data_IF_560265201379
#
_entry.id   IF_560265201379
#
_cell.length_a   1.000
_cell.length_b   1.000
_cell.length_c   1.000
_cell.angle_alpha   90.00
_cell.angle_beta   90.00
_cell.angle_gamma   90.00
#
_symmetry.space_group_name_H-M   'P 1'
#
loop_
_entity.id
_entity.type
_entity.pdbx_description
1 polymer ?
#
# COMPACT_ATOMS: atom_id res chain seq x y z
N UNK A 1 -16.25 -48.51 33.97
CA UNK A 1 -17.07 -48.25 34.89
C UNK A 1 -16.96 -46.71 34.78
N UNK A 2 -18.19 -46.36 34.75
CA UNK A 2 -19.31 -45.74 35.14
C UNK A 2 -18.97 -44.94 36.36
N UNK A 3 -19.93 -43.63 35.91
CA UNK A 3 -20.63 -42.90 35.73
C UNK A 3 -20.65 -41.68 36.59
N UNK A 4 -21.05 -40.34 35.74
CA UNK A 4 -22.10 -39.72 36.59
C UNK A 4 -22.46 -38.72 37.16
N UNK A 5 -22.54 -37.59 37.63
CA UNK A 5 -23.25 -36.98 38.42
C UNK A 5 -23.57 -35.69 37.41
N UNK A 6 -25.05 -35.49 37.81
CA UNK A 6 -25.28 -34.21 36.97
C UNK A 6 -25.95 -33.18 38.17
N UNK A 7 -26.27 -32.13 37.40
CA UNK A 7 -27.04 -31.30 37.71
C UNK A 7 -26.64 -29.52 37.97
N UNK A 8 -26.85 -28.51 37.00
CA UNK A 8 -27.94 -28.17 36.32
C UNK A 8 -28.11 -26.54 36.96
N UNK A 9 -28.34 -25.51 35.83
CA UNK A 9 -29.28 -24.45 36.03
C UNK A 9 -28.07 -22.78 36.00
N UNK A 10 -28.15 -22.09 34.82
CA UNK A 10 -29.53 -21.78 34.30
C UNK A 10 -28.87 -20.38 33.11
N UNK A 11 -28.92 -20.83 31.54
CA UNK A 11 -30.19 -20.67 31.12
C UNK A 11 -29.70 -18.85 30.13
N UNK A 12 -29.14 -18.98 28.40
CA UNK A 12 -29.16 -17.83 27.89
C UNK A 12 -29.97 -16.72 28.10
N UNK A 13 -28.86 -15.44 27.25
CA UNK A 13 -30.13 -14.14 26.72
C UNK A 13 -30.49 -14.46 25.29
N UNK A 14 -31.59 -13.47 24.91
CA UNK A 14 -32.21 -13.71 23.41
C UNK A 14 -31.49 -12.21 22.78
N UNK A 15 -31.23 -12.02 21.40
CA UNK A 15 -31.88 -11.11 20.20
C UNK A 15 -32.99 -10.96 20.26
N UNK A 16 -33.62 -9.78 19.92
CA UNK A 16 -33.91 -9.50 18.49
C UNK A 16 -34.77 -8.30 18.55
N UNK A 17 -34.97 -7.42 17.45
CA UNK A 17 -35.65 -6.39 17.22
C UNK A 17 -34.83 -4.47 17.68
N UNK A 18 -34.36 -4.25 16.63
CA UNK A 18 -34.59 -3.52 15.32
C UNK A 18 -36.20 -2.29 15.18
N UNK A 19 -36.05 -1.39 15.95
CA UNK A 19 -36.92 -0.45 14.51
C UNK A 19 -36.84 1.00 14.81
N UNK A 20 -36.03 1.76 14.32
CA UNK A 20 -36.86 3.37 13.60
C UNK A 20 -36.65 3.92 15.52
N UNK A 21 -35.71 5.07 15.07
CA UNK A 21 -36.00 6.61 15.72
C UNK A 21 -36.07 7.40 14.11
N UNK A 22 -36.88 7.26 13.38
CA UNK A 22 -37.38 8.62 12.75
C UNK A 22 -39.01 9.12 13.54
N UNK A 23 -38.23 10.00 14.42
CA UNK A 23 -39.76 11.29 14.89
C UNK A 23 -39.11 12.45 14.52
N UNK A 24 -40.11 13.09 13.57
CA UNK A 24 -40.44 14.12 13.25
C UNK A 24 -40.90 15.14 14.04
N UNK A 25 -39.93 16.77 14.22
CA UNK A 25 -40.86 17.39 14.54
C UNK A 25 -42.43 17.66 14.28
N UNK A 26 -43.40 17.74 14.49
CA UNK A 26 -44.92 17.92 14.73
C UNK A 26 -44.35 19.14 15.19
N UNK A 27 -45.48 20.66 15.17
CA UNK A 27 -45.88 21.47 15.53
C UNK A 27 -47.06 21.83 16.39
N UNK A 28 -47.52 21.61 17.59
CA UNK A 28 -48.67 22.19 18.46
C UNK A 28 -49.09 23.38 18.31
N UNK A 29 -50.07 23.71 18.17
CA UNK A 29 -50.94 24.93 17.66
C UNK A 29 -50.78 25.98 19.34
N UNK A 30 -50.91 27.30 19.56
CA UNK A 30 -50.76 28.07 20.31
C UNK A 30 -52.16 28.17 20.91
N UNK A 31 -52.97 27.82 21.86
CA UNK A 31 -54.40 28.68 21.92
C UNK A 31 -54.36 29.18 23.55
N UNK A 32 -54.34 30.53 23.98
CA UNK A 32 -54.28 30.90 24.92
C UNK A 32 -55.84 30.63 25.52
N UNK A 33 -55.92 30.35 27.15
CA UNK A 33 -57.23 31.10 27.84
C UNK A 33 -56.62 30.47 29.10
N UNK A 34 -56.85 31.75 30.33
CA UNK A 34 -56.28 31.81 31.54
C UNK A 34 -57.09 31.38 32.04
N UNK A 35 -57.17 30.43 33.29
CA UNK A 35 -57.85 30.81 34.62
C UNK A 35 -56.79 30.14 35.41
N UNK A 36 -56.67 31.43 36.70
CA UNK A 36 -56.52 31.03 38.21
C UNK A 36 -55.33 30.64 38.49
N UNK A 37 -55.11 30.81 39.94
CA UNK A 37 -53.44 30.41 40.64
C UNK A 37 -53.56 29.80 41.27
N UNK A 38 -52.23 29.14 42.11
CA UNK A 38 -51.41 28.83 43.56
C UNK A 38 -50.20 28.80 42.83
N UNK A 39 -49.42 28.40 44.02
CA UNK A 39 -48.70 29.84 44.92
C UNK A 39 -47.20 30.11 44.85
N UNK A 40 -46.90 31.59 45.10
CA UNK A 40 -45.92 32.77 44.82
C UNK A 40 -44.31 32.06 44.51
N UNK A 41 -43.85 30.37 44.73
CA UNK A 41 -42.29 30.34 45.13
C UNK A 41 -42.02 29.10 43.42
N UNK A 42 -42.74 28.70 43.05
CA UNK A 42 -42.31 27.86 41.95
C UNK A 42 -41.73 28.98 40.68
N UNK A 43 -42.35 30.20 40.76
CA UNK A 43 -42.26 31.35 39.30
C UNK A 43 -40.92 31.57 38.97
N UNK A 44 -40.03 31.57 40.48
CA UNK A 44 -38.64 32.18 40.47
C UNK A 44 -37.54 31.60 39.66
N UNK A 45 -37.47 30.04 40.24
CA UNK A 45 -36.92 29.06 39.56
C UNK A 45 -36.77 29.30 37.90
N UNK A 46 -38.10 28.86 37.41
CA UNK A 46 -38.05 28.94 35.90
C UNK A 46 -37.92 30.29 35.60
N UNK A 47 -37.97 31.27 35.44
CA UNK A 47 -37.55 32.22 35.09
C UNK A 47 -35.96 32.34 34.94
N UNK A 48 -35.27 31.93 35.66
CA UNK A 48 -33.38 32.35 36.19
C UNK A 48 -33.00 31.12 35.09
N UNK A 49 -33.96 30.07 34.50
CA UNK A 49 -33.20 28.82 33.17
C UNK A 49 -33.63 29.47 32.24
N UNK A 50 -34.60 30.26 32.04
CA UNK A 50 -35.30 30.79 30.78
C UNK A 50 -34.23 32.01 29.99
N UNK A 51 -33.65 33.27 31.08
CA UNK A 51 -32.79 33.67 30.94
C UNK A 51 -31.20 33.23 30.00
N UNK A 52 -30.69 32.19 31.25
CA UNK A 52 -29.83 31.69 30.12
C UNK A 52 -29.53 30.98 28.84
N UNK A 53 -30.64 30.61 28.50
CA UNK A 53 -31.10 30.39 26.90
C UNK A 53 -31.24 31.07 26.22
N UNK A 54 -31.11 32.46 26.11
CA UNK A 54 -31.70 33.27 24.91
C UNK A 54 -30.55 33.74 24.80
N UNK A 55 -29.25 33.93 25.21
CA UNK A 55 -28.06 34.49 25.02
C UNK A 55 -26.96 33.94 23.77
N UNK A 56 -27.53 33.43 23.08
CA UNK A 56 -27.01 32.26 21.66
C UNK A 56 -28.03 32.26 21.03
N UNK A 57 -28.13 33.11 20.42
CA UNK A 57 -28.85 33.17 18.80
C UNK A 57 -28.13 33.99 18.23
N UNK A 58 -27.32 33.22 16.79
CA UNK A 58 -26.89 34.13 15.54
C UNK A 58 -26.17 32.09 14.89
N UNK A 59 -27.30 32.56 14.02
CA UNK A 59 -27.23 31.56 12.60
C UNK A 59 -28.45 31.99 11.74
N UNK A 60 -28.08 33.51 11.17
CA UNK A 60 -29.27 33.74 10.29
C UNK A 60 -28.58 33.31 8.55
N UNK A 61 -29.31 33.04 7.65
CA UNK A 61 -29.36 33.16 6.64
C UNK A 61 -28.48 32.03 5.78
N UNK A 62 -28.72 31.36 4.54
CA UNK A 62 -27.81 30.79 3.83
C UNK A 62 -28.52 29.55 2.96
N UNK A 63 -29.77 29.43 2.14
CA UNK A 63 -29.96 28.38 1.21
C UNK A 63 -29.38 28.45 -0.04
N UNK A 64 -28.32 27.89 -0.68
CA UNK A 64 -27.75 27.87 -1.45
C UNK A 64 -27.47 26.34 -2.16
N UNK A 65 -28.00 26.13 -3.13
CA UNK A 65 -27.94 24.74 -3.76
C UNK A 65 -26.68 24.60 -4.66
N UNK A 66 -26.12 23.88 -4.72
CA UNK A 66 -25.33 23.55 -5.31
C UNK A 66 -23.65 24.12 -4.78
N UNK A 67 -22.77 22.97 -4.24
CA UNK A 67 -21.30 22.82 -4.62
C UNK A 67 -20.92 21.39 -4.37
N UNK A 68 -20.39 21.07 -5.70
CA UNK A 68 -19.74 20.00 -5.29
C UNK A 68 -17.99 20.37 -4.76
N UNK A 69 -18.34 20.51 -3.88
CA UNK A 69 -16.84 21.11 -3.27
C UNK A 69 -16.45 19.76 -3.18
N UNK A 70 -15.49 19.17 -3.91
CA UNK A 70 -14.19 18.47 -3.36
C UNK A 70 -13.87 18.00 -2.53
N UNK A 71 -13.65 16.37 -2.35
CA UNK A 71 -13.12 16.40 -1.24
C UNK A 71 -11.77 16.24 -1.13
N UNK A 72 -11.67 17.30 -0.93
CA UNK A 72 -10.17 17.20 -1.06
C UNK A 72 -9.61 16.48 0.28
N UNK A 73 -9.01 15.43 -0.46
CA UNK A 73 -8.22 14.53 0.82
C UNK A 73 -7.55 14.79 1.81
N UNK A 74 -8.49 14.73 3.34
CA UNK A 74 -7.61 15.37 3.95
C UNK A 74 -6.67 13.99 4.46
N UNK A 75 -5.34 14.61 4.57
CA UNK A 75 -3.89 14.05 4.56
C UNK A 75 -4.00 13.45 5.74
N UNK A 76 -3.18 12.14 5.93
CA UNK A 76 -2.82 11.51 6.71
C UNK A 76 -1.87 11.59 8.04
N UNK A 77 -1.52 12.30 8.99
CA UNK A 77 -0.14 12.22 9.66
C UNK A 77 0.14 11.48 10.30
N UNK A 78 1.86 11.22 10.22
CA UNK A 78 2.18 9.98 10.63
C UNK A 78 3.37 10.52 11.50
N UNK A 79 4.27 10.09 12.84
CA UNK A 79 4.89 10.65 13.13
C UNK A 79 6.41 10.21 12.75
N UNK A 80 7.21 11.17 12.65
CA UNK A 80 8.48 10.46 12.50
C UNK A 80 9.62 10.70 13.40
N UNK A 81 10.28 9.98 14.25
CA UNK A 81 10.94 9.61 14.48
C UNK A 81 12.32 8.87 14.72
N UNK A 82 13.13 9.94 15.83
CA UNK A 82 14.40 9.70 15.40
C UNK A 82 15.26 9.02 16.66
N UNK A 83 16.31 8.92 16.35
CA UNK A 83 17.73 8.13 17.56
C UNK A 83 18.98 8.34 17.10
N UNK A 84 20.05 8.78 18.21
CA UNK A 84 21.18 9.08 17.62
C UNK A 84 21.70 9.14 19.29
N UNK A 85 21.70 7.50 19.31
CA UNK A 85 22.10 7.08 21.10
C UNK A 85 23.79 6.41 20.52
N UNK A 86 24.70 6.28 21.12
CA UNK A 86 26.03 5.68 21.50
C UNK A 86 25.66 4.05 21.82
N UNK A 87 24.65 3.93 22.49
CA UNK A 87 24.53 2.89 23.45
C UNK A 87 23.48 1.73 22.49
N UNK A 88 23.53 0.53 22.18
CA UNK A 88 22.73 -0.44 21.82
C UNK A 88 21.16 0.03 21.88
N UNK A 89 20.35 0.59 23.22
CA UNK A 89 19.27 0.74 23.17
C UNK A 89 18.99 2.23 22.31
N UNK A 90 18.10 2.13 21.16
CA UNK A 90 17.65 3.11 20.77
C UNK A 90 16.56 3.71 21.27
N UNK A 91 16.97 4.94 21.74
CA UNK A 91 15.76 6.19 22.55
C UNK A 91 14.91 6.66 21.37
N UNK A 92 13.68 6.21 21.21
CA UNK A 92 13.24 7.60 20.03
C UNK A 92 12.28 8.58 20.44
N UNK A 93 12.59 9.16 19.78
CA UNK A 93 12.23 10.87 19.93
C UNK A 93 11.56 11.40 18.94
N UNK A 94 10.50 12.47 18.81
CA UNK A 94 9.51 12.64 17.55
C UNK A 94 10.47 14.17 16.83
N UNK A 95 10.91 13.40 15.48
CA UNK A 95 11.72 14.62 14.73
C UNK A 95 10.90 15.63 13.99
N UNK A 96 9.61 14.60 13.64
CA UNK A 96 8.54 15.90 13.37
C UNK A 96 7.26 14.84 12.87
N UNK A 97 6.42 15.25 11.77
CA UNK A 97 5.15 14.31 11.55
C UNK A 97 5.30 14.52 9.76
N UNK A 98 5.21 13.77 9.37
CA UNK A 98 4.55 13.29 7.41
C UNK A 98 3.25 13.12 6.90
N UNK A 99 2.73 14.52 6.51
CA UNK A 99 1.53 14.48 5.90
C UNK A 99 1.16 13.84 4.28
N UNK A 100 0.58 12.19 4.38
CA UNK A 100 0.75 11.67 3.59
C UNK A 100 -0.69 11.86 2.80
N UNK A 101 -0.59 11.76 1.56
CA UNK A 101 -1.73 12.69 1.04
C UNK A 101 -1.87 11.34 -0.07
N UNK A 102 -2.92 10.24 0.08
CA UNK A 102 -3.09 9.46 -1.11
C UNK A 102 -3.87 10.08 -2.18
N UNK A 103 -3.46 9.68 -3.53
CA UNK A 103 -4.27 10.60 -4.76
C UNK A 103 -3.98 9.11 -5.57
N UNK A 104 -4.02 9.75 -7.05
CA UNK A 104 -3.54 9.44 -8.40
C UNK A 104 -1.64 9.36 -8.39
N UNK A 105 -1.39 9.96 -7.43
CA UNK A 105 -0.07 10.44 -7.69
C UNK A 105 0.77 10.60 -5.77
N UNK A 106 0.90 9.97 -4.87
CA UNK A 106 0.96 10.06 -3.80
C UNK A 106 2.06 10.89 -3.46
N UNK A 107 1.28 12.04 -2.77
CA UNK A 107 2.67 13.26 -2.13
C UNK A 107 2.59 12.97 -0.79
N UNK A 108 3.71 13.48 -0.66
CA UNK A 108 3.97 13.17 1.24
C UNK A 108 4.58 15.03 1.54
N UNK A 109 3.98 15.60 2.25
CA UNK A 109 4.70 16.81 2.71
C UNK A 109 4.71 16.58 4.43
N UNK A 110 6.15 17.54 4.83
CA UNK A 110 6.80 17.35 6.33
C UNK A 110 6.44 18.01 7.13
N UNK A 111 6.55 18.13 8.18
CA UNK A 111 6.55 19.28 9.21
C UNK A 111 8.12 18.56 10.62
N UNK A 112 8.59 19.04 10.38
CA UNK A 112 9.80 19.08 11.38
C UNK A 112 9.97 20.19 12.35
N UNK A 113 10.37 19.69 13.65
CA UNK A 113 11.36 20.26 14.64
C UNK A 113 12.55 20.88 14.36
N UNK A 114 12.78 21.87 14.73
CA UNK A 114 14.48 22.38 14.73
C UNK A 114 15.43 21.26 15.65
N UNK A 115 16.43 21.41 15.61
CA UNK A 115 17.42 20.64 16.26
C UNK A 115 18.24 21.10 17.76
N UNK A 116 17.83 20.51 19.10
CA UNK A 116 18.16 21.49 19.90
C UNK A 116 19.65 21.40 20.28
N UNK A 117 20.41 22.54 20.47
CA UNK A 117 21.81 22.88 21.35
C UNK A 117 22.49 21.00 21.91
N UNK A 118 22.15 20.93 22.54
CA UNK A 118 22.02 19.69 23.80
C UNK A 118 22.23 18.13 22.17
N UNK A 119 21.07 18.61 21.60
CA UNK A 119 21.04 17.36 20.76
C UNK A 119 21.80 16.94 19.74
N UNK A 120 22.54 18.61 19.28
CA UNK A 120 23.70 18.84 18.04
C UNK A 120 24.87 18.50 18.82
N UNK A 121 25.23 18.57 20.15
CA UNK A 121 26.37 18.41 20.77
C UNK A 121 26.60 16.78 21.23
N UNK A 122 25.23 16.07 21.35
CA UNK A 122 25.01 14.68 21.30
C UNK A 122 25.23 14.29 19.85
N UNK A 123 25.38 14.27 19.07
CA UNK A 123 24.71 14.14 17.32
C UNK A 123 26.37 14.46 17.00
N UNK A 124 26.90 15.07 17.61
CA UNK A 124 28.60 15.24 17.20
C UNK A 124 29.43 14.35 17.59
N UNK A 125 29.05 14.16 19.31
CA UNK A 125 29.80 12.41 20.05
C UNK A 125 29.49 11.47 19.45
N UNK A 126 28.15 11.10 19.07
CA UNK A 126 27.57 10.11 18.45
C UNK A 126 28.55 10.23 17.14
N UNK A 127 28.73 10.92 16.41
CA UNK A 127 29.51 10.69 14.75
C UNK A 127 30.87 10.95 15.28
N UNK A 128 31.61 11.42 16.41
CA UNK A 128 32.84 10.75 16.71
C UNK A 128 33.42 9.32 16.81
N UNK A 129 32.55 8.58 17.28
CA UNK A 129 32.75 7.14 17.45
C UNK A 129 32.08 6.16 16.65
N UNK A 130 31.56 7.14 15.24
CA UNK A 130 31.24 6.01 14.16
C UNK A 130 29.83 5.35 14.26
N UNK A 131 29.24 6.31 15.43
CA UNK A 131 27.96 5.95 15.60
C UNK A 131 26.83 6.06 14.48
N UNK A 132 25.53 5.20 15.04
CA UNK A 132 24.15 5.34 14.09
C UNK A 132 23.59 6.40 14.45
N UNK A 133 22.92 7.23 13.20
CA UNK A 133 21.56 7.80 13.05
C UNK A 133 20.33 6.76 12.64
N UNK A 134 19.57 7.04 13.77
CA UNK A 134 18.31 5.92 13.38
C UNK A 134 16.86 6.78 13.22
N UNK A 135 16.44 6.38 12.07
CA UNK A 135 15.01 6.87 12.15
C UNK A 135 13.82 5.39 12.54
N UNK A 136 12.66 5.89 12.64
CA UNK A 136 12.00 4.70 12.48
C UNK A 136 10.01 5.47 12.43
N UNK A 137 9.58 4.89 11.68
CA UNK A 137 7.93 5.41 11.29
C UNK A 137 7.19 4.32 11.57
N UNK A 138 5.65 4.28 11.83
CA UNK A 138 4.78 3.48 12.29
C UNK A 138 4.15 2.43 10.89
N UNK A 139 3.61 1.73 11.10
CA UNK A 139 3.32 0.73 9.42
C UNK A 139 2.19 1.42 9.61
N UNK A 140 1.50 2.05 8.28
CA UNK A 140 0.11 2.64 8.09
C UNK A 140 -0.38 2.30 6.95
N UNK A 141 -1.90 2.81 6.87
CA UNK A 141 -2.36 2.25 5.50
C UNK A 141 -2.76 3.84 4.96
N UNK A 142 -2.55 4.22 3.61
CA UNK A 142 -2.46 5.06 2.66
C UNK A 142 -3.80 5.46 2.30
N UNK A 143 -4.62 4.51 2.47
CA UNK A 143 -6.17 4.66 1.88
C UNK A 143 -7.53 4.73 3.15
N UNK A 144 -7.19 5.09 4.05
CA UNK A 144 -8.05 4.96 5.38
C UNK A 144 -8.30 6.38 5.67
N UNK A 145 -10.14 6.41 5.02
CA UNK A 145 -10.96 7.83 5.19
C UNK A 145 -11.48 7.47 6.93
N UNK A 146 -10.43 6.87 7.30
CA UNK A 146 -11.28 6.13 8.66
C UNK A 146 -10.17 6.39 9.72
N UNK A 147 -10.03 7.56 10.69
CA UNK A 147 -8.99 7.48 12.06
C UNK A 147 -8.75 6.85 12.80
N UNK A 148 -10.15 5.46 12.63
CA UNK A 148 -10.20 4.84 13.94
C UNK A 148 -9.32 3.39 13.96
N UNK A 149 -9.42 2.72 12.53
CA UNK A 149 -8.18 1.52 13.05
C UNK A 149 -7.13 1.18 11.81
N UNK A 150 -6.63 0.55 12.06
CA UNK A 150 -4.91 0.26 11.07
C UNK A 150 -3.56 1.01 11.64
N UNK A 151 -3.46 1.92 12.09
CA UNK A 151 -1.95 1.61 12.44
C UNK A 151 -1.81 0.32 12.96
N UNK A 152 -1.06 -0.80 11.84
CA UNK A 152 -0.60 -1.88 12.07
C UNK A 152 0.54 -1.95 12.96
N UNK A 153 0.71 -3.09 14.33
CA UNK A 153 0.88 -2.75 15.54
C UNK A 153 2.92 -3.01 14.66
N UNK A 154 3.79 -2.14 15.29
CA UNK A 154 5.11 -2.34 14.82
C UNK A 154 5.65 -0.65 13.95
N UNK A 155 7.31 -0.94 14.01
CA UNK A 155 7.79 0.55 13.06
C UNK A 155 8.41 -0.41 12.11
N UNK A 156 8.31 0.64 10.88
CA UNK A 156 9.73 0.32 9.75
C UNK A 156 11.20 1.25 10.10
N UNK A 157 12.03 0.64 10.81
CA UNK A 157 13.36 1.48 10.76
C UNK A 157 14.31 1.53 9.56
N UNK A 158 15.11 2.90 9.83
CA UNK A 158 16.50 2.74 9.06
C UNK A 158 17.23 3.20 9.87
N UNK A 159 18.57 3.64 8.74
CA UNK A 159 19.64 3.98 10.00
C UNK A 159 20.97 4.49 8.49
N UNK A 160 21.37 5.48 9.02
CA UNK A 160 22.72 6.03 8.50
C UNK A 160 23.76 6.47 9.82
N UNK A 161 24.96 6.70 9.31
CA UNK A 161 25.93 6.89 9.85
C UNK A 161 25.69 8.55 10.28
N UNK A 162 26.20 8.54 11.56
CA UNK A 162 25.65 9.90 12.28
C UNK A 162 26.78 10.77 11.88
N UNK A 163 28.15 10.45 11.52
CA UNK A 163 28.97 11.18 10.77
C UNK A 163 28.82 11.87 9.63
N UNK A 164 28.31 10.85 8.60
CA UNK A 164 27.44 11.31 7.25
C UNK A 164 26.08 12.34 7.58
N UNK A 165 25.58 12.51 8.55
CA UNK A 165 24.36 13.09 8.78
C UNK A 165 24.74 15.19 9.36
N UNK A 166 25.98 14.66 9.82
CA UNK A 166 26.50 15.95 9.95
C UNK A 166 27.75 16.50 9.67
N UNK A 167 27.88 15.54 8.50
CA UNK A 167 28.78 16.47 7.11
C UNK A 167 27.96 16.59 6.25
N UNK A 168 26.76 16.71 6.26
CA UNK A 168 25.49 16.75 5.44
C UNK A 168 24.90 17.89 5.36
N UNK A 169 25.79 18.60 6.69
CA UNK A 169 24.44 19.93 6.91
C UNK A 169 23.36 19.16 7.46
N UNK A 170 23.14 17.94 8.11
CA UNK A 170 21.19 17.73 8.35
C UNK A 170 21.11 17.31 7.09
N UNK A 171 21.48 17.61 5.68
CA UNK A 171 20.29 16.86 4.28
C UNK A 171 20.74 15.49 4.23
N UNK A 172 19.32 15.05 4.33
CA UNK A 172 18.87 13.31 4.46
C UNK A 172 18.08 13.79 3.10
N UNK A 173 17.77 12.21 2.52
CA UNK A 173 16.59 12.13 1.62
C UNK A 173 15.63 10.65 2.24
N UNK A 174 14.45 11.18 1.99
CA UNK A 174 13.94 9.60 3.28
C UNK A 174 12.54 9.18 1.98
N UNK A 175 13.08 8.14 1.67
CA UNK A 175 12.31 7.64 0.93
C UNK A 175 11.13 6.48 1.72
N UNK A 176 9.65 6.49 0.93
CA UNK A 176 9.02 5.61 1.86
C UNK A 176 8.17 4.52 0.63
N UNK A 177 8.09 3.41 0.79
CA UNK A 177 8.01 2.35 0.05
C UNK A 177 6.59 1.67 0.54
N UNK A 178 6.07 1.86 -0.80
CA UNK A 178 4.53 1.06 -0.65
C UNK A 178 4.21 0.28 -1.53
N UNK A 179 3.70 -0.20 -0.58
CA UNK A 179 2.61 -1.72 -1.49
C UNK A 179 1.79 -1.15 -2.46
N UNK A 180 1.11 -2.16 -3.52
CA UNK A 180 0.36 -1.93 -4.44
C UNK A 180 -1.08 -1.56 -3.90
N UNK A 181 -2.03 -2.09 -2.76
CA UNK A 181 -2.49 -2.10 -1.97
C UNK A 181 -2.73 -0.44 -0.73
N UNK A 182 -1.66 0.16 -0.93
CA UNK A 182 -1.08 1.54 -0.32
C UNK A 182 -0.82 0.77 1.01
N UNK A 183 0.00 -0.03 1.80
CA UNK A 183 0.75 -0.20 2.73
C UNK A 183 2.09 0.45 2.40
N UNK A 184 2.19 1.11 3.53
CA UNK A 184 3.63 1.59 3.86
C UNK A 184 4.79 0.20 4.39
N UNK A 185 5.54 -0.27 3.56
CA UNK A 185 6.23 -1.63 3.57
C UNK A 185 7.56 -1.35 3.87
N UNK A 186 8.33 -0.25 3.84
CA UNK A 186 9.24 0.03 4.14
C UNK A 186 10.10 1.67 3.68
N UNK A 187 10.86 1.81 4.71
CA UNK A 187 11.72 2.89 4.57
C UNK A 187 13.27 3.24 4.63
N UNK A 188 13.86 3.47 3.82
CA UNK A 188 14.85 4.09 3.69
C UNK A 188 15.30 5.68 3.82
N UNK A 189 16.65 5.94 4.09
CA UNK A 189 17.44 7.53 4.62
C UNK A 189 18.64 7.54 3.66
N UNK A 190 18.82 8.45 3.10
CA UNK A 190 20.33 8.64 2.83
C UNK A 190 20.48 10.13 3.06
N UNK A 191 22.10 10.26 3.28
CA UNK A 191 22.77 11.30 3.04
C UNK A 191 23.17 12.46 2.06
N UNK A 192 23.47 13.25 1.48
CA UNK A 192 23.76 14.14 1.02
C UNK A 192 24.72 15.26 1.19
N UNK A 193 26.24 14.67 1.12
CA UNK A 193 27.24 13.85 1.05
C UNK A 193 26.95 12.75 2.09
N UNK A 194 26.98 11.24 1.63
CA UNK A 194 27.09 9.97 2.45
C UNK A 194 28.36 9.46 2.63
N UNK A 195 28.99 10.04 2.22
CA UNK A 195 30.47 9.91 3.07
C UNK A 195 31.07 10.91 4.28
N UNK A 196 31.39 10.46 4.85
CA UNK A 196 32.51 10.58 6.68
C UNK A 196 34.03 10.77 6.45
N UNK A 197 34.14 12.34 5.44
CA UNK A 197 35.91 12.69 5.36
C UNK A 197 36.40 13.21 6.97
N UNK A 198 35.45 13.29 8.16
CA UNK A 198 36.07 14.13 9.51
C UNK A 198 36.35 15.55 9.08
N UNK A 199 35.50 15.97 7.98
CA UNK A 199 36.05 17.48 7.63
C UNK A 199 34.81 18.29 9.40
N UNK A 200 35.38 19.28 9.83
CA UNK A 200 34.67 20.00 10.71
C UNK A 200 33.82 20.91 10.13
N UNK A 201 32.51 20.91 10.97
CA UNK A 201 31.18 21.77 10.47
C UNK A 201 31.59 22.54 11.96
N UNK A 202 30.94 23.67 12.04
CA UNK A 202 30.37 24.78 12.61
C UNK A 202 28.71 24.58 13.18
N UNK A 203 29.02 24.36 14.57
CA UNK A 203 27.31 24.53 15.25
C UNK A 203 26.25 25.00 14.99
N UNK A 204 26.54 26.01 15.10
CA UNK A 204 25.58 27.60 15.36
C UNK A 204 24.68 27.54 14.65
N UNK A 205 25.37 27.30 12.60
CA UNK A 205 24.41 27.91 11.84
C UNK A 205 24.13 26.33 10.60
N UNK A 206 25.23 25.64 10.91
CA UNK A 206 24.94 24.49 9.66
C UNK A 206 23.87 23.35 10.51
N UNK A 207 23.65 23.22 11.74
CA UNK A 207 23.22 21.79 12.46
C UNK A 207 21.80 22.37 12.87
N UNK A 208 20.69 23.51 13.02
CA UNK A 208 20.15 23.88 13.24
C UNK A 208 18.58 22.89 12.60
N UNK A 209 19.12 23.58 11.29
CA UNK A 209 17.45 22.82 10.63
C UNK A 209 17.97 21.45 10.00
N UNK A 210 16.82 20.85 9.70
CA UNK A 210 16.72 19.65 9.06
C UNK A 210 16.51 19.88 7.34
N UNK A 211 17.52 19.93 6.53
CA UNK A 211 17.06 19.78 5.31
C UNK A 211 16.68 18.18 4.47
N UNK A 212 15.34 18.06 4.76
CA UNK A 212 15.00 16.99 3.93
C UNK A 212 14.27 16.70 2.88
N UNK A 213 14.67 16.00 1.96
CA UNK A 213 13.40 15.90 1.15
C UNK A 213 13.08 14.77 1.06
N UNK A 214 11.77 14.54 0.63
CA UNK A 214 10.88 13.35 0.76
C UNK A 214 10.73 12.58 -0.16
N UNK A 215 10.36 11.49 -0.44
CA UNK A 215 10.01 10.81 -1.78
C UNK A 215 9.35 9.31 -1.32
N UNK A 216 7.87 9.15 -2.38
CA UNK A 216 7.38 7.73 -1.71
C UNK A 216 7.79 6.71 -3.24
N UNK A 217 8.12 5.57 -2.96
CA UNK A 217 7.91 4.83 -4.04
C UNK A 217 7.26 3.82 -4.34
N UNK A 218 6.28 4.10 -5.46
CA UNK A 218 5.42 2.69 -5.30
C UNK A 218 5.94 1.88 -6.17
N UNK A 219 4.85 0.39 -6.09
CA UNK A 219 5.57 -0.64 -7.20
C UNK A 219 5.18 -0.51 -8.71
N UNK A 220 5.90 -0.50 -9.48
CA UNK A 220 6.00 0.02 -11.13
C UNK A 220 5.16 -1.17 -11.46
N UNK A 221 4.34 -1.55 -12.47
CA UNK A 221 4.23 -2.79 -13.00
C UNK A 221 5.32 -3.39 -14.16
N UNK A 222 5.72 -4.16 -14.00
CA UNK A 222 6.62 -4.87 -14.73
C UNK A 222 6.57 -4.70 -16.14
N UNK A 223 7.88 -4.42 -16.98
CA UNK A 223 7.66 -4.42 -18.51
C UNK A 223 7.01 -5.83 -19.10
N UNK A 224 6.21 -5.85 -20.45
CA UNK A 224 5.76 -6.54 -20.49
C UNK A 224 6.83 -7.44 -21.39
N UNK A 225 6.42 -8.76 -21.43
CA UNK A 225 7.46 -9.25 -22.38
C UNK A 225 7.69 -9.23 -23.95
N UNK A 226 8.89 -8.81 -23.74
CA UNK A 226 9.58 -8.42 -25.57
C UNK A 226 9.06 -9.81 -26.68
N UNK A 227 7.69 -9.54 -27.06
CA UNK A 227 7.59 -10.95 -27.76
C UNK A 227 7.63 -10.59 -29.21
N UNK A 228 7.70 -9.18 -29.79
CA UNK A 228 7.93 -8.21 -31.01
C UNK A 228 8.47 -9.04 -32.09
N UNK A 229 10.12 -9.18 -31.77
CA UNK A 229 11.19 -9.76 -32.48
C UNK A 229 11.16 -11.70 -32.42
N UNK A 230 10.14 -12.07 -31.23
CA UNK A 230 9.94 -13.85 -31.31
C UNK A 230 8.58 -13.85 -32.65
N UNK A 231 7.54 -12.96 -32.93
CA UNK A 231 6.30 -13.07 -33.42
C UNK A 231 6.83 -12.74 -34.90
N UNK A 232 8.03 -11.25 -35.08
CA UNK A 232 8.25 -10.97 -36.40
C UNK A 232 8.79 -12.84 -36.66
N UNK A 233 10.33 -12.96 -36.34
CA UNK A 233 10.53 -14.42 -36.53
C UNK A 233 9.72 -15.02 -37.11
N UNK A 234 8.48 -15.60 -36.00
CA UNK A 234 7.82 -16.83 -36.14
C UNK A 234 6.98 -16.30 -37.66
N UNK A 235 6.77 -15.33 -37.78
CA UNK A 235 5.83 -14.63 -39.22
C UNK A 235 6.79 -14.74 -40.24
N UNK A 236 7.98 -14.41 -40.08
CA UNK A 236 9.55 -14.88 -41.46
C UNK A 236 9.19 -16.41 -41.68
N UNK A 237 9.29 -17.11 -40.78
CA UNK A 237 8.88 -18.68 -40.79
C UNK A 237 7.79 -19.26 -41.44
N UNK A 238 6.78 -18.58 -40.99
CA UNK A 238 6.14 -18.91 -41.51
C UNK A 238 5.61 -18.60 -42.96
N UNK A 239 6.06 -17.44 -43.32
CA UNK A 239 5.74 -16.84 -44.72
C UNK A 239 6.67 -17.93 -45.87
N UNK A 240 7.77 -18.23 -44.96
CA UNK A 240 8.97 -19.13 -45.48
C UNK A 240 8.50 -20.19 -45.88
N UNK A 241 7.61 -20.85 -44.79
CA UNK A 241 6.60 -21.78 -44.95
C UNK A 241 5.49 -21.98 -46.38
N UNK A 242 4.94 -20.40 -46.37
CA UNK A 242 4.06 -20.74 -47.09
C UNK A 242 4.50 -20.22 -48.70
N UNK A 243 5.57 -19.44 -48.49
CA UNK A 243 6.07 -18.78 -50.48
C UNK A 243 6.67 -20.34 -50.75
N UNK A 244 7.47 -21.07 -49.63
CA UNK A 244 8.05 -22.41 -50.60
C UNK A 244 7.78 -23.81 -49.87
N UNK A 245 6.37 -24.15 -50.54
CA UNK A 245 5.61 -25.32 -50.35
C UNK A 245 6.20 -26.71 -50.61
N UNK A 246 7.02 -26.10 -51.43
CA UNK A 246 8.01 -27.61 -52.27
C UNK A 246 8.93 -28.16 -51.56
N UNK A 247 9.56 -27.41 -50.34
CA UNK A 247 10.28 -27.76 -48.80
C UNK A 247 9.88 -28.40 -48.17
N UNK A 248 8.46 -28.86 -47.77
CA UNK A 248 7.81 -28.96 -47.14
C UNK A 248 6.78 -30.10 -47.84
N UNK A 249 7.01 -30.55 -48.91
CA UNK A 249 6.51 -31.32 -49.20
C UNK A 249 7.24 -32.92 -48.81
N UNK A 250 5.88 -33.83 -47.91
CA UNK A 250 6.49 -34.98 -47.45
C UNK A 250 7.40 -36.01 -48.33
N UNK A 251 7.68 -36.76 -47.87
CA UNK A 251 9.15 -37.64 -48.61
C UNK A 251 8.00 -38.07 -49.13
N UNK A 252 7.13 -39.07 -48.60
CA UNK A 252 5.92 -39.73 -49.95
C UNK A 252 6.00 -38.71 -51.07
N UNK A 253 5.54 -38.09 -51.20
CA UNK A 253 5.37 -36.59 -52.14
C UNK A 253 6.14 -36.51 -53.08
N UNK A 254 7.24 -36.20 -52.62
CA UNK A 254 8.56 -35.88 -53.56
C UNK A 254 9.00 -36.81 -54.57
N UNK A 255 8.93 -38.73 -53.98
CA UNK A 255 9.61 -39.67 -54.12
C UNK A 255 8.77 -40.57 -54.26
N UNK A 256 7.16 -40.07 -54.73
CA UNK A 256 6.40 -41.16 -54.64
C UNK A 256 6.43 -42.16 -56.14
N UNK A 257 7.07 -41.46 -56.79
CA UNK A 257 7.53 -41.89 -58.15
C UNK A 257 8.57 -43.41 -58.14
N UNK A 258 9.70 -43.25 -56.78
CA UNK A 258 10.69 -44.39 -56.94
C UNK A 258 10.03 -45.19 -56.06
N UNK A 259 8.72 -45.07 -54.87
CA UNK A 259 8.26 -45.92 -54.02
C UNK A 259 7.24 -47.06 -55.24
N UNK A 260 6.26 -46.00 -56.30
CA UNK A 260 5.73 -46.92 -57.33
C UNK A 260 6.73 -47.99 -58.13
N UNK A 261 7.82 -47.56 -58.33
CA UNK A 261 8.92 -48.58 -59.18
C UNK A 261 9.20 -49.18 -58.44
N UNK A 262 10.05 -49.12 -57.16
CA UNK A 262 10.41 -49.95 -56.63
C UNK A 262 9.48 -51.34 -55.94
N UNK A 263 8.36 -50.75 -55.93
CA UNK A 263 7.27 -51.90 -55.81
C UNK A 263 6.78 -52.97 -57.12
N UNK A 264 7.20 -52.25 -58.34
CA UNK A 264 6.83 -53.18 -59.64
C UNK A 264 7.98 -53.94 -59.78
N UNK A 265 9.14 -53.37 -59.41
CA UNK A 265 10.18 -54.13 -59.49
C UNK A 265 10.68 -55.27 -58.02
N UNK A 266 9.91 -55.05 -57.13
CA UNK A 266 9.49 -55.69 -55.83
C UNK A 266 8.59 -57.40 -56.46
N UNK A 267 7.64 -56.75 -57.29
CA UNK A 267 6.31 -57.73 -57.60
C UNK A 267 6.93 -58.25 -59.03
N UNK A 268 7.92 -57.62 -59.57
CA UNK A 268 8.53 -58.29 -60.52
C UNK A 268 9.77 -59.58 -60.35
N UNK A 269 10.49 -59.16 -58.95
CA UNK A 269 11.74 -59.94 -59.41
C UNK A 269 11.21 -60.85 -57.99
N UNK A 270 9.65 -60.81 -57.33
CA UNK A 270 9.58 -62.07 -56.60
C UNK A 270 8.67 -63.16 -57.40
N UNK A 271 8.06 -62.16 -58.54
CA UNK A 271 7.56 -62.93 -59.78
C UNK A 271 8.61 -64.09 -60.62
N UNK A 272 10.27 -63.53 -60.53
CA UNK A 272 11.16 -64.04 -60.93
C UNK A 272 12.00 -65.10 -60.03
N UNK A 273 11.66 -65.26 -59.18
CA UNK A 273 11.88 -66.90 -58.34
C UNK A 273 11.66 -67.85 -58.90
N UNK A 274 12.53 -68.40 -59.70
CA UNK A 274 11.99 -70.04 -60.49
C UNK A 274 11.43 -70.94 -59.54
N UNK A 275 10.96 -71.98 -59.49
CA UNK A 275 10.01 -72.56 -58.21
C UNK A 275 10.75 -73.59 -57.77
N UNK A 276 11.31 -73.26 -56.41
CA UNK A 276 11.91 -73.66 -55.64
C UNK A 276 11.41 -75.26 -55.87
N UNK A 277 12.04 -76.18 -56.21
CA UNK A 277 11.57 -77.55 -56.58
C UNK A 277 10.90 -78.35 -54.78
N UNK A 278 9.77 -78.80 -55.21
CA UNK A 278 9.59 -79.55 -54.19
C UNK A 278 8.22 -80.70 -54.66
N UNK A 279 8.93 -82.22 -54.65
CA UNK A 279 7.93 -82.97 -55.22
C UNK A 279 7.59 -83.54 -54.04
N UNK A 280 6.30 -84.13 -53.93
CA UNK A 280 5.39 -84.59 -53.66
C UNK A 280 4.42 -85.69 -54.62
N UNK A 281 4.59 -87.08 -55.24
CA UNK A 281 3.19 -88.05 -55.44
C UNK A 281 2.66 -87.99 -53.98
N UNK A 282 1.48 -88.54 -54.16
CA UNK A 282 0.60 -89.30 -53.51
C UNK A 282 -0.81 -89.35 -54.21
N UNK A 283 -1.00 -90.81 -54.04
CA UNK A 283 -2.25 -91.18 -53.98
C UNK A 283 -3.33 -91.54 -55.47
#
# INVERSE_FOLDING_TARGET
MSRILKTSILKNPPEVLKLWFSLRCLPVPLSVNMARPLPFKIAVVSTVLFVVCTDFVFCNSGRRVGDVMDTEFSGFSVPLEHSFEVADVAKFRVRGALMLKAGREPSVSLTQSQLSEEDRAKLKEVAAVDGLYRIRVPRVFLQADRQTERQMEGYLTAFVRACAMVESHLSDVISLHIDVSGYVIGVSIVTLPGACRGTEVEDEVDLEVFNTTLSVMAPVNAPGPETALFVERMEQESEKKGKNPQEQKSFFAKYWYLILGGAIFLMVTNSAQPPAGGGREQS
#
